data_IF_365240102034
#
_entry.id   IF_365240102034
#
_cell.length_a   1.000
_cell.length_b   1.000
_cell.length_c   1.000
_cell.angle_alpha   90.00
_cell.angle_beta   90.00
_cell.angle_gamma   90.00
#
_symmetry.space_group_name_H-M   'P 1'
#
loop_
_entity.id
_entity.type
_entity.pdbx_description
1 polymer ?
#
# COMPACT_ATOMS: atom_id res chain seq x y z
N UNK A 1 -34.95 -7.97 -18.47
CA UNK A 1 -33.67 -8.89 -19.21
C UNK A 1 -32.67 -8.19 -19.46
N UNK A 2 -31.58 -7.82 -18.10
CA UNK A 2 -30.33 -6.84 -19.18
C UNK A 2 -30.19 -7.50 -20.04
N UNK A 3 -30.12 -7.16 -21.79
CA UNK A 3 -28.87 -7.99 -22.77
C UNK A 3 -27.63 -6.98 -22.99
N UNK A 4 -27.13 -6.52 -21.38
CA UNK A 4 -25.32 -6.67 -22.05
C UNK A 4 -24.64 -8.09 -22.18
N UNK A 5 -24.05 -7.95 -23.40
CA UNK A 5 -23.32 -9.30 -23.49
C UNK A 5 -21.63 -8.83 -22.41
N UNK A 6 -21.37 -8.12 -22.43
CA UNK A 6 -20.19 -7.91 -21.42
C UNK A 6 -21.04 -8.07 -20.03
N UNK A 7 -22.06 -8.42 -19.66
CA UNK A 7 -22.10 -8.88 -18.24
C UNK A 7 -22.29 -10.38 -17.89
N UNK A 8 -22.43 -10.65 -19.51
CA UNK A 8 -22.50 -12.56 -19.00
C UNK A 8 -21.23 -13.07 -18.43
N UNK A 9 -19.82 -12.29 -18.32
CA UNK A 9 -19.02 -12.89 -17.79
C UNK A 9 -18.95 -12.88 -15.96
N UNK A 10 -19.74 -11.61 -15.71
CA UNK A 10 -20.15 -11.95 -14.52
C UNK A 10 -21.20 -12.41 -14.04
N UNK A 11 -21.90 -13.05 -14.66
CA UNK A 11 -23.05 -14.04 -14.82
C UNK A 11 -21.96 -14.81 -14.54
N UNK A 12 -21.20 -15.81 -15.58
CA UNK A 12 -20.71 -16.98 -15.42
C UNK A 12 -19.60 -16.89 -13.98
N UNK A 13 -19.04 -15.96 -13.69
CA UNK A 13 -18.27 -15.86 -12.18
C UNK A 13 -19.26 -16.00 -11.02
N UNK A 14 -20.09 -15.42 -11.07
CA UNK A 14 -21.85 -15.54 -10.39
C UNK A 14 -22.19 -17.20 -9.86
N UNK A 15 -22.23 -18.22 -11.28
CA UNK A 15 -22.37 -18.91 -11.32
C UNK A 15 -21.60 -20.09 -10.79
N UNK A 16 -20.63 -19.94 -11.41
CA UNK A 16 -19.02 -20.77 -11.12
C UNK A 16 -18.41 -20.72 -9.67
N UNK A 17 -19.29 -19.53 -8.80
CA UNK A 17 -18.50 -19.65 -7.48
C UNK A 17 -17.41 -19.07 -7.28
N UNK A 18 -16.60 -18.57 -8.70
CA UNK A 18 -15.71 -17.76 -8.26
C UNK A 18 -15.42 -16.56 -7.39
N UNK A 19 -16.17 -15.96 -6.86
CA UNK A 19 -16.44 -15.01 -5.98
C UNK A 19 -16.24 -15.80 -5.00
N UNK A 20 -15.24 -15.13 -3.95
CA UNK A 20 -15.15 -15.49 -2.59
C UNK A 20 -16.32 -13.95 -1.90
N UNK A 21 -17.20 -14.97 -1.88
CA UNK A 21 -18.41 -13.86 -1.05
C UNK A 21 -18.29 -13.10 0.19
N UNK A 22 -17.87 -14.07 1.00
CA UNK A 22 -17.09 -13.80 2.59
C UNK A 22 -16.07 -12.88 2.42
N UNK A 23 -14.80 -13.09 1.96
CA UNK A 23 -14.07 -11.91 1.45
C UNK A 23 -14.56 -10.51 0.83
N UNK A 24 -15.62 -11.01 -0.27
CA UNK A 24 -16.05 -9.73 -0.66
C UNK A 24 -17.16 -8.83 0.28
N UNK A 25 -17.47 -9.64 1.10
CA UNK A 25 -18.17 -8.80 2.30
C UNK A 25 -17.60 -8.12 3.47
N UNK A 26 -16.30 -8.91 3.53
CA UNK A 26 -14.84 -8.29 4.62
C UNK A 26 -14.71 -6.97 4.46
N UNK A 27 -14.32 -7.02 2.91
CA UNK A 27 -14.01 -5.96 2.06
C UNK A 27 -14.52 -4.71 1.71
N UNK A 28 -15.71 -5.12 1.44
CA UNK A 28 -16.89 -3.96 1.22
C UNK A 28 -16.86 -3.22 2.26
N UNK A 29 -17.03 -4.26 3.83
CA UNK A 29 -17.28 -3.33 5.40
C UNK A 29 -16.07 -2.97 6.06
N UNK A 30 -14.91 -3.25 5.40
CA UNK A 30 -13.37 -2.42 5.51
C UNK A 30 -13.04 -1.25 4.82
N UNK A 31 -14.64 -0.44 4.26
CA UNK A 31 -14.44 0.38 3.53
C UNK A 31 -14.70 1.64 4.48
N UNK A 32 -12.98 2.56 4.29
CA UNK A 32 -12.87 4.06 5.46
C UNK A 32 -14.52 4.81 4.90
N UNK A 33 -15.51 4.52 3.60
CA UNK A 33 -16.43 5.30 3.78
C UNK A 33 -17.45 4.40 3.47
N UNK A 34 -18.33 5.41 4.08
CA UNK A 34 -20.13 4.76 3.96
C UNK A 34 -20.37 4.31 2.91
N UNK A 35 -20.21 3.90 1.72
CA UNK A 35 -20.37 3.74 0.56
C UNK A 35 -18.79 2.85 -0.54
N UNK A 36 -19.75 1.76 -0.56
CA UNK A 36 -18.70 0.90 -1.47
C UNK A 36 -18.16 1.09 -3.04
N UNK A 37 -18.84 2.24 -3.31
CA UNK A 37 -18.56 2.64 -4.89
C UNK A 37 -18.50 3.99 -4.88
N UNK A 38 -18.15 5.19 -4.19
CA UNK A 38 -17.88 6.24 -4.03
C UNK A 38 -16.53 6.82 -4.77
N UNK A 39 -16.63 8.05 -5.73
CA UNK A 39 -15.61 8.55 -6.48
C UNK A 39 -14.82 8.77 -5.26
N UNK A 40 -15.48 9.00 -4.25
CA UNK A 40 -14.16 9.60 -3.37
C UNK A 40 -13.10 8.62 -3.03
N UNK A 41 -13.55 7.26 -2.68
CA UNK A 41 -13.19 5.48 -2.80
C UNK A 41 -12.31 5.25 -4.14
N UNK A 42 -12.55 5.54 -5.00
CA UNK A 42 -11.67 5.65 -6.60
C UNK A 42 -11.30 6.35 -6.31
N UNK A 43 -10.52 7.37 -5.88
CA UNK A 43 -10.19 8.66 -6.40
C UNK A 43 -8.89 8.05 -5.03
N UNK A 44 -9.17 7.57 -4.20
CA UNK A 44 -7.99 6.74 -2.83
C UNK A 44 -7.49 5.82 -3.43
N UNK A 45 -8.33 4.42 -3.94
CA UNK A 45 -7.15 3.85 -4.47
C UNK A 45 -6.71 3.74 -5.25
N UNK A 46 -7.51 4.84 -6.51
CA UNK A 46 -6.65 5.26 -7.60
C UNK A 46 -5.24 5.66 -7.30
N UNK A 47 -4.67 6.63 -6.81
CA UNK A 47 -3.83 7.13 -5.21
C UNK A 47 -2.80 5.98 -5.04
N UNK A 48 -3.34 5.15 -4.10
CA UNK A 48 -3.02 4.23 -3.69
C UNK A 48 -1.84 3.21 -4.88
N UNK A 49 -2.94 2.79 -5.57
CA UNK A 49 -2.11 2.18 -7.19
C UNK A 49 -1.26 2.97 -7.78
N UNK A 50 -1.22 4.18 -7.86
CA UNK A 50 -0.66 4.85 -8.82
C UNK A 50 0.99 4.98 -7.62
N UNK A 51 0.83 5.05 -7.08
CA UNK A 51 2.34 5.12 -5.54
C UNK A 51 2.96 4.05 -5.41
N UNK A 52 2.23 2.60 -5.47
CA UNK A 52 2.81 1.20 -5.40
C UNK A 52 3.38 0.98 -6.78
N UNK A 53 2.98 1.73 -8.07
CA UNK A 53 3.48 1.27 -9.37
C UNK A 53 4.89 2.54 -9.40
N UNK A 54 4.57 2.79 -8.94
CA UNK A 54 5.91 4.57 -9.17
C UNK A 54 5.32 5.59 -10.42
N UNK A 55 4.19 5.53 -10.47
CA UNK A 55 3.40 6.25 -11.71
C UNK A 55 3.30 7.86 -11.07
N UNK A 56 2.90 8.23 -9.65
CA UNK A 56 2.62 9.19 -9.20
C UNK A 56 3.83 10.14 -9.77
N UNK A 57 3.77 11.17 -10.22
CA UNK A 57 5.01 11.79 -10.24
C UNK A 57 5.33 12.35 -9.25
N UNK A 58 6.83 12.46 -9.05
CA UNK A 58 7.30 13.39 -7.99
C UNK A 58 7.58 15.20 -8.13
N UNK A 59 7.61 15.83 -7.40
CA UNK A 59 7.41 17.07 -7.65
C UNK A 59 8.10 17.83 -8.54
N UNK A 60 9.49 17.01 -9.21
CA UNK A 60 9.75 17.42 -10.26
C UNK A 60 9.54 17.04 -11.50
N UNK A 61 8.76 15.86 -11.65
CA UNK A 61 7.30 15.65 -12.82
C UNK A 61 6.45 16.64 -12.99
N UNK A 62 6.04 16.94 -11.82
CA UNK A 62 5.26 18.24 -11.53
C UNK A 62 5.41 19.76 -12.07
N UNK A 63 6.53 19.62 -11.39
CA UNK A 63 7.03 21.04 -12.00
C UNK A 63 7.05 21.51 -13.63
N UNK A 64 7.99 20.31 -14.38
CA UNK A 64 7.80 19.90 -15.80
C UNK A 64 6.65 19.90 -16.49
N UNK A 65 5.73 19.23 -15.77
CA UNK A 65 4.20 19.34 -16.86
C UNK A 65 3.20 20.32 -16.14
N UNK A 66 3.72 21.43 -15.00
CA UNK A 66 2.76 21.90 -14.63
C UNK A 66 3.28 23.12 -14.14
N UNK A 67 3.92 24.25 -14.72
CA UNK A 67 4.86 25.20 -14.49
C UNK A 67 3.95 26.76 -13.97
N UNK A 68 3.13 26.13 -13.99
CA UNK A 68 1.87 27.52 -13.63
C UNK A 68 1.38 27.14 -12.37
N UNK A 69 1.14 25.92 -11.98
CA UNK A 69 1.01 25.05 -10.60
C UNK A 69 2.05 25.07 -9.71
N UNK A 70 3.49 24.85 -9.87
CA UNK A 70 4.61 24.33 -9.43
C UNK A 70 5.48 25.37 -10.35
N UNK A 71 5.80 26.34 -8.87
CA UNK A 71 6.93 27.06 -9.67
C UNK A 71 8.32 26.70 -9.68
N UNK A 72 9.15 27.16 -10.42
CA UNK A 72 10.33 26.65 -10.72
C UNK A 72 11.32 27.02 -9.64
N UNK A 73 11.05 26.71 -8.24
CA UNK A 73 12.03 26.41 -7.18
C UNK A 73 12.72 25.24 -6.66
N UNK A 74 12.95 24.77 -6.51
CA UNK A 74 13.09 23.72 -5.58
C UNK A 74 12.42 23.21 -4.85
N UNK A 75 11.68 22.08 -4.90
CA UNK A 75 10.59 21.22 -3.76
C UNK A 75 11.40 20.48 -3.40
N UNK A 76 11.99 21.01 -1.45
CA UNK A 76 12.14 19.87 -0.93
C UNK A 76 11.38 18.34 -0.75
N UNK A 77 11.91 17.29 -0.67
CA UNK A 77 11.50 16.10 -0.41
C UNK A 77 10.85 16.40 0.87
N UNK A 78 9.31 15.93 0.84
CA UNK A 78 8.54 15.93 1.83
C UNK A 78 8.93 15.50 3.46
N UNK A 79 9.46 14.54 3.70
CA UNK A 79 10.22 13.83 4.53
C UNK A 79 11.49 14.45 4.93
N UNK A 80 12.44 14.88 4.45
CA UNK A 80 13.93 14.79 4.98
C UNK A 80 13.89 16.82 4.57
N UNK A 81 12.74 16.93 4.00
CA UNK A 81 13.23 18.66 3.48
C UNK A 81 14.75 19.03 3.60
N UNK A 82 15.65 18.09 2.98
CA UNK A 82 16.86 18.62 2.58
C UNK A 82 17.20 18.21 1.43
N UNK A 83 16.72 17.66 0.24
CA UNK A 83 17.30 17.13 -1.12
C UNK A 83 16.04 17.69 -1.73
N UNK A 84 16.36 17.73 -3.15
CA UNK A 84 15.05 18.04 -3.90
C UNK A 84 14.50 16.59 -4.16
N UNK A 85 12.62 17.20 -4.28
CA UNK A 85 11.96 15.88 -4.51
C UNK A 85 12.20 15.20 -5.91
N UNK A 86 12.77 14.27 -6.11
CA UNK A 86 12.62 13.38 -7.22
C UNK A 86 12.66 12.01 -7.43
N UNK A 87 12.26 11.35 -8.21
CA UNK A 87 12.55 9.73 -7.97
C UNK A 87 13.92 9.15 -7.70
N UNK A 88 14.62 10.16 -8.19
CA UNK A 88 15.97 9.09 -7.92
C UNK A 88 16.84 9.46 -6.13
N UNK A 89 16.26 10.49 -5.55
CA UNK A 89 15.81 11.02 -3.80
C UNK A 89 15.06 9.74 -3.31
N UNK A 90 13.63 9.96 -3.28
CA UNK A 90 12.69 9.08 -2.89
C UNK A 90 12.92 7.73 -2.85
N UNK A 91 13.63 6.85 -3.39
CA UNK A 91 13.60 5.21 -3.13
C UNK A 91 15.04 5.56 -2.45
N UNK A 92 16.01 6.38 -2.29
CA UNK A 92 17.18 6.37 -1.57
C UNK A 92 17.15 7.11 -0.03
N UNK A 93 15.36 7.92 0.12
CA UNK A 93 15.39 9.01 1.15
C UNK A 93 15.67 7.81 2.23
N UNK A 94 16.57 8.20 3.76
CA UNK A 94 16.58 7.31 4.70
C UNK A 94 15.36 8.04 5.98
N UNK A 95 14.73 9.10 5.27
CA UNK A 95 13.48 9.23 6.32
C UNK A 95 11.89 8.61 5.77
N UNK A 96 11.71 8.44 4.36
CA UNK A 96 11.46 7.75 3.76
C UNK A 96 11.66 5.97 4.47
N UNK A 97 12.80 5.39 4.22
CA UNK A 97 12.99 4.40 4.43
C UNK A 97 12.56 3.82 6.13
N UNK A 98 13.06 5.03 7.08
CA UNK A 98 12.96 4.69 8.70
C UNK A 98 11.67 4.48 9.21
N UNK A 99 10.87 5.52 7.80
CA UNK A 99 8.78 5.49 8.21
C UNK A 99 8.44 4.12 7.90
N UNK A 100 9.31 3.40 6.56
CA UNK A 100 8.85 1.98 6.15
C UNK A 100 8.89 0.96 7.22
N UNK A 101 9.93 0.93 7.29
CA UNK A 101 10.68 0.52 8.50
C UNK A 101 10.29 0.15 9.72
N UNK A 102 9.76 1.44 9.93
CA UNK A 102 8.73 1.78 11.35
C UNK A 102 7.21 0.60 11.00
N UNK A 103 6.76 1.10 10.13
CA UNK A 103 5.50 0.25 9.76
C UNK A 103 5.76 -1.22 9.81
N UNK A 104 6.61 -1.83 9.23
CA UNK A 104 7.14 -3.30 8.82
C UNK A 104 7.15 -4.23 10.10
N UNK A 105 7.59 -3.61 10.96
CA UNK A 105 8.09 -3.89 12.47
C UNK A 105 7.07 -3.64 13.65
N UNK A 106 6.03 -2.47 13.30
CA UNK A 106 4.65 -2.70 14.07
C UNK A 106 3.64 -3.30 13.55
N UNK A 107 3.75 -3.73 12.27
CA UNK A 107 3.17 -5.22 11.66
C UNK A 107 3.27 -6.65 12.04
N UNK A 108 4.81 -6.46 12.53
CA UNK A 108 5.58 -7.77 12.59
C UNK A 108 4.75 -8.32 14.41
N UNK A 109 5.20 -7.02 15.05
CA UNK A 109 4.63 -7.32 16.51
C UNK A 109 3.34 -7.46 16.49
N UNK A 110 2.36 -6.53 15.97
CA UNK A 110 1.13 -6.80 16.38
C UNK A 110 0.42 -8.16 15.59
N UNK A 111 1.28 -8.58 14.72
CA UNK A 111 0.98 -10.48 14.23
C UNK A 111 1.30 -11.30 15.31
N UNK A 112 2.33 -11.05 16.16
CA UNK A 112 3.00 -11.50 16.74
C UNK A 112 2.01 -11.54 18.49
N UNK A 113 1.56 -10.73 18.59
CA UNK A 113 0.63 -10.02 19.82
C UNK A 113 -0.61 -11.07 19.77
N UNK A 114 -1.01 -10.88 18.33
CA UNK A 114 -2.30 -11.60 17.83
C UNK A 114 -2.42 -12.94 17.97
N UNK A 115 -1.00 -13.91 18.08
CA UNK A 115 -0.92 -15.15 17.91
C UNK A 115 -0.14 -15.81 19.07
N UNK A 116 0.39 -14.88 20.37
CA UNK A 116 1.04 -15.11 21.50
C UNK A 116 -0.05 -15.88 22.12
N UNK A 117 0.14 -17.18 23.07
CA UNK A 117 -0.53 -17.42 23.72
C UNK A 117 0.02 -17.63 25.04
N UNK A 118 -0.20 -18.46 26.24
CA UNK A 118 0.58 -19.00 27.25
C UNK A 118 1.58 -19.89 27.23
N UNK A 119 1.73 -20.58 25.86
CA UNK A 119 2.59 -21.12 25.99
C UNK A 119 4.26 -20.34 25.23
N UNK A 120 4.93 -20.38 26.82
CA UNK A 120 6.55 -19.76 26.18
C UNK A 120 7.91 -20.37 25.41
N UNK A 121 7.62 -21.91 24.92
CA UNK A 121 8.54 -22.48 23.73
C UNK A 121 7.78 -22.04 22.98
N UNK A 122 6.73 -22.39 22.62
CA UNK A 122 5.68 -22.10 21.23
C UNK A 122 5.83 -20.42 20.90
N UNK A 123 5.78 -19.97 21.85
CA UNK A 123 6.12 -18.30 21.65
C UNK A 123 7.06 -17.46 21.42
N UNK A 124 8.40 -18.38 21.78
CA UNK A 124 9.42 -18.49 21.35
C UNK A 124 9.83 -18.78 19.64
N UNK A 125 9.18 -19.85 19.14
CA UNK A 125 9.36 -20.32 18.03
C UNK A 125 8.43 -19.28 17.09
N UNK A 126 7.43 -18.76 17.06
CA UNK A 126 6.73 -18.28 16.55
C UNK A 126 6.69 -16.44 16.40
N UNK A 127 8.22 -15.80 17.34
CA UNK A 127 8.66 -14.69 17.01
C UNK A 127 9.98 -14.86 16.38
N UNK A 128 10.69 -16.35 16.22
CA UNK A 128 11.86 -16.03 15.22
C UNK A 128 11.10 -16.54 13.87
N UNK A 129 9.85 -16.86 13.65
CA UNK A 129 9.20 -17.77 12.60
C UNK A 129 9.00 -16.16 12.15
N UNK A 130 8.24 -15.29 12.69
CA UNK A 130 8.04 -14.07 12.20
C UNK A 130 9.01 -13.02 11.66
N UNK A 131 9.98 -12.64 12.78
CA UNK A 131 11.23 -12.29 12.12
C UNK A 131 11.99 -12.56 10.85
N UNK A 132 12.10 -13.89 10.79
CA UNK A 132 12.61 -14.38 9.90
C UNK A 132 11.63 -14.23 8.54
N UNK A 133 10.32 -13.94 8.49
CA UNK A 133 9.51 -14.04 7.16
C UNK A 133 9.98 -12.99 6.23
N UNK A 134 9.85 -13.01 5.19
CA UNK A 134 10.63 -12.37 3.97
C UNK A 134 9.74 -10.97 4.24
N UNK A 135 8.30 -11.35 4.68
CA UNK A 135 7.26 -9.65 4.33
C UNK A 135 7.41 -9.02 5.53
N UNK A 136 8.77 -9.47 6.71
CA UNK A 136 8.62 -8.66 7.54
C UNK A 136 10.29 -7.82 7.60
N UNK A 137 10.93 -8.27 6.25
CA UNK A 137 12.27 -7.78 5.95
C UNK A 137 12.12 -6.38 5.74
N UNK A 138 13.29 -5.80 6.94
CA UNK A 138 13.21 -4.05 7.09
C UNK A 138 14.63 -3.45 6.28
N UNK A 139 14.97 -5.02 5.76
CA UNK A 139 16.37 -4.49 4.86
C UNK A 139 15.56 -4.06 3.74
N UNK A 140 15.81 -2.41 3.68
CA UNK A 140 15.21 -2.11 2.34
C UNK A 140 16.37 -1.53 1.47
N UNK A 141 17.25 -1.95 1.35
CA UNK A 141 19.06 -1.75 0.74
C UNK A 141 18.90 -1.58 -0.74
N UNK A 142 18.58 -0.95 -1.67
CA UNK A 142 18.12 -0.81 -3.36
C UNK A 142 19.41 -1.59 -3.85
N UNK A 143 20.83 -1.89 -3.03
CA UNK A 143 21.28 -2.77 -3.50
C UNK A 143 21.68 -3.90 -3.55
N UNK A 144 21.04 -4.39 -2.74
CA UNK A 144 21.06 -5.69 -2.03
C UNK A 144 19.59 -6.99 -2.52
#
# INVERSE_FOLDING_TARGET
MINNSKLKLIEQSLTDDDIDWNFTHEWINSNPLGTPCSAKLSKIQGNKMKKCNFTHPTNDIQQRNYLRLYPRVIIPCVKCNAVKDNNEHIGLCTAHTTTIQQIISNASDTLYELLMNDDAERNLTLKITINNSKIFNTNLDPFY
#
